data_IF_883481859576
#
_entry.id   IF_883481859576
#
_cell.length_a   1.000
_cell.length_b   1.000
_cell.length_c   1.000
_cell.angle_alpha   90.00
_cell.angle_beta   90.00
_cell.angle_gamma   90.00
#
_symmetry.space_group_name_H-M   'P 1'
#
loop_
_entity.id
_entity.type
_entity.pdbx_description
1 polymer ?
#
# COMPACT_ATOMS: atom_id res chain seq x y z
N UNK A 1 -17.65 1.19 -4.86
CA UNK A 1 -16.64 -0.09 -5.91
C UNK A 1 -15.53 -0.45 -5.00
N UNK A 2 -14.66 -1.88 -5.38
CA UNK A 2 -13.27 -1.86 -4.81
C UNK A 2 -13.26 -2.99 -5.80
N UNK A 3 -11.50 -2.35 -6.56
CA UNK A 3 -11.16 -3.09 -7.73
C UNK A 3 -9.53 -3.26 -7.13
N UNK A 4 -8.69 -4.24 -7.47
CA UNK A 4 -7.72 -4.49 -7.33
C UNK A 4 -6.52 -5.04 -8.48
N UNK A 5 -5.53 -4.88 -8.92
CA UNK A 5 -4.64 -5.27 -9.93
C UNK A 5 -3.20 -5.61 -9.03
N UNK A 6 -3.17 -6.65 -8.79
CA UNK A 6 -2.18 -6.92 -7.89
C UNK A 6 -1.04 -8.01 -9.00
N UNK A 7 0.45 -7.54 -8.44
CA UNK A 7 1.37 -8.40 -9.53
C UNK A 7 1.87 -9.65 -8.38
N UNK A 8 1.42 -10.73 -9.03
CA UNK A 8 1.79 -11.97 -8.22
C UNK A 8 3.37 -12.58 -8.38
N UNK A 9 4.40 -12.52 -7.57
CA UNK A 9 5.92 -12.62 -7.73
C UNK A 9 5.96 -14.04 -8.13
N UNK A 10 4.97 -14.79 -7.49
CA UNK A 10 5.73 -16.45 -7.49
C UNK A 10 5.05 -16.79 -9.49
N UNK A 11 4.03 -16.33 -9.48
CA UNK A 11 3.61 -16.99 -10.94
C UNK A 11 3.88 -15.85 -12.16
N UNK A 12 4.64 -14.88 -11.66
CA UNK A 12 5.14 -13.94 -12.24
C UNK A 12 4.09 -13.07 -13.69
N UNK A 13 3.30 -12.92 -12.92
CA UNK A 13 1.78 -12.34 -13.67
C UNK A 13 1.08 -11.55 -12.89
N UNK A 14 -0.37 -11.05 -13.77
CA UNK A 14 -1.01 -10.21 -12.90
C UNK A 14 -1.85 -10.44 -12.51
N UNK A 15 -2.57 -10.78 -11.70
CA UNK A 15 -4.02 -10.93 -11.15
C UNK A 15 -5.00 -9.61 -11.16
N UNK A 16 -6.18 -9.55 -11.37
CA UNK A 16 -7.07 -8.41 -11.21
C UNK A 16 -8.41 -8.90 -10.39
N UNK A 17 -8.57 -8.26 -9.74
CA UNK A 17 -10.07 -8.44 -8.99
C UNK A 17 -11.14 -7.34 -8.94
N UNK A 18 -12.22 -8.14 -9.32
CA UNK A 18 -13.30 -7.05 -9.90
C UNK A 18 -14.40 -7.94 -8.85
N UNK A 19 -15.91 -7.00 -8.97
CA UNK A 19 -17.10 -7.68 -8.40
C UNK A 19 -16.82 -8.34 -7.08
N UNK A 20 -16.44 -7.41 -5.48
CA UNK A 20 -16.04 -7.66 -4.51
C UNK A 20 -17.55 -8.19 -4.26
N UNK A 21 -17.64 -9.67 -2.98
CA UNK A 21 -18.63 -9.80 -2.83
C UNK A 21 -19.11 -9.30 -1.43
N UNK A 22 -17.90 -8.89 -0.91
CA UNK A 22 -18.15 -7.84 0.52
C UNK A 22 -16.93 -6.66 0.74
N UNK A 23 -16.92 -6.08 1.31
CA UNK A 23 -15.92 -4.85 1.57
C UNK A 23 -15.99 -4.37 3.24
N UNK A 24 -15.12 -5.01 3.69
CA UNK A 24 -15.17 -4.41 5.29
C UNK A 24 -13.86 -3.63 5.93
N UNK A 25 -14.02 -2.43 6.25
CA UNK A 25 -13.15 -1.38 6.55
C UNK A 25 -13.58 -0.54 7.95
N UNK A 26 -11.88 -0.81 8.51
CA UNK A 26 -11.75 -0.09 9.59
C UNK A 26 -11.32 0.97 9.49
N UNK A 27 -12.00 2.22 10.88
CA UNK A 27 -12.15 3.38 11.25
C UNK A 27 -11.58 3.68 12.00
N UNK A 28 -11.49 2.85 13.35
CA UNK A 28 -10.97 3.25 14.75
C UNK A 28 -9.71 2.15 14.90
N UNK A 29 -9.16 1.88 16.21
CA UNK A 29 -8.28 0.72 16.25
C UNK A 29 -9.15 -0.32 16.61
N UNK A 30 -10.32 -0.31 16.81
CA UNK A 30 -10.75 -1.45 17.76
C UNK A 30 -11.25 -2.01 16.17
N UNK A 31 -11.67 -1.94 15.39
CA UNK A 31 -12.43 -2.05 14.32
C UNK A 31 -11.27 -3.13 13.40
N UNK A 32 -10.04 -2.63 13.39
CA UNK A 32 -8.99 -3.53 12.86
C UNK A 32 -8.73 -4.97 13.15
N UNK A 33 -8.81 -5.69 14.68
CA UNK A 33 -9.32 -6.53 14.65
C UNK A 33 -10.05 -7.62 14.09
N UNK A 34 -11.10 -6.94 13.86
CA UNK A 34 -12.45 -7.52 13.52
C UNK A 34 -12.05 -7.75 11.67
N UNK A 35 -11.85 -6.63 11.33
CA UNK A 35 -11.87 -6.94 10.07
C UNK A 35 -10.67 -7.78 9.34
N UNK A 36 -9.44 -8.10 10.21
CA UNK A 36 -8.43 -9.08 9.67
C UNK A 36 -9.18 -10.25 9.69
N UNK A 37 -10.01 -10.50 11.45
CA UNK A 37 -10.77 -11.84 11.45
C UNK A 37 -11.45 -12.24 10.89
N UNK A 38 -12.06 -11.52 9.87
CA UNK A 38 -12.71 -11.74 9.09
C UNK A 38 -12.65 -11.98 7.53
N UNK A 39 -11.30 -11.24 7.41
CA UNK A 39 -10.39 -11.87 6.31
C UNK A 39 -9.96 -13.26 6.25
N UNK A 40 -9.25 -13.55 7.33
CA UNK A 40 -8.67 -15.13 7.65
C UNK A 40 -9.91 -15.78 7.70
N UNK A 41 -10.76 -15.71 8.20
CA UNK A 41 -12.10 -16.71 8.16
C UNK A 41 -12.34 -16.97 6.29
N UNK A 42 -12.87 -15.86 5.54
CA UNK A 42 -12.77 -15.76 4.11
C UNK A 42 -11.75 -16.67 3.61
N UNK A 43 -10.40 -15.96 3.85
CA UNK A 43 -9.47 -16.70 3.29
C UNK A 43 -9.26 -18.36 3.60
N UNK A 44 -9.95 -18.66 4.79
CA UNK A 44 -10.25 -20.60 5.01
C UNK A 44 -10.75 -20.58 4.47
N UNK A 45 -11.65 -20.27 3.61
CA UNK A 45 -12.91 -20.82 2.96
C UNK A 45 -12.69 -20.94 1.49
N UNK A 46 -11.34 -20.58 1.40
CA UNK A 46 -10.69 -20.20 0.18
C UNK A 46 -11.22 -19.10 -1.01
N UNK A 47 -11.42 -18.36 -0.20
CA UNK A 47 -11.44 -16.91 -1.07
C UNK A 47 -10.12 -16.48 -1.15
N UNK A 48 -10.23 -15.29 -2.07
CA UNK A 48 -9.31 -13.69 -1.97
C UNK A 48 -9.81 -12.78 -1.29
N UNK A 49 -8.70 -12.58 -0.20
CA UNK A 49 -8.87 -10.58 0.26
C UNK A 49 -7.58 -10.16 0.03
N UNK A 50 -8.33 -8.69 -0.88
CA UNK A 50 -7.48 -8.14 -1.27
C UNK A 50 -7.31 -6.70 -1.07
N UNK A 51 -6.26 -5.72 0.32
CA UNK A 51 -6.56 -4.63 0.81
C UNK A 51 -5.12 -4.48 1.23
N UNK A 52 -5.58 -3.00 2.60
CA UNK A 52 -4.36 -2.82 2.85
C UNK A 52 -4.50 -2.08 4.49
N UNK A 53 -3.65 -2.55 4.93
CA UNK A 53 -3.55 -1.78 6.81
C UNK A 53 -2.56 -0.49 6.86
N UNK A 54 -3.07 0.70 7.21
CA UNK A 54 -2.25 1.89 7.37
C UNK A 54 -1.23 1.79 8.53
N UNK A 55 -0.43 2.46 7.98
CA UNK A 55 0.63 2.62 9.34
C UNK A 55 0.02 2.80 10.28
N UNK A 56 -1.11 4.13 10.31
CA UNK A 56 -1.44 4.59 11.92
C UNK A 56 -2.41 3.55 11.76
N UNK A 57 -2.50 2.50 11.67
CA UNK A 57 -3.58 0.96 12.72
C UNK A 57 -2.44 0.48 13.26
N UNK A 58 -1.00 1.23 13.93
CA UNK A 58 -0.29 0.55 14.17
C UNK A 58 -0.32 0.34 16.11
N UNK A 59 -1.10 0.94 16.45
CA UNK A 59 -1.90 1.18 17.85
C UNK A 59 -2.95 0.20 18.06
N UNK A 60 -3.36 0.17 16.83
CA UNK A 60 -4.57 -1.70 16.80
C UNK A 60 -3.56 -2.50 17.53
N UNK A 61 -2.53 -2.76 17.28
CA UNK A 61 -1.73 -4.08 17.34
C UNK A 61 -0.75 -3.71 18.70
N UNK A 62 -0.23 -2.55 19.04
CA UNK A 62 0.55 -2.62 20.45
C UNK A 62 0.38 -0.94 20.83
N UNK A 63 -0.09 -0.51 21.81
CA UNK A 63 -0.25 0.94 22.24
C UNK A 63 0.88 1.31 22.60
N UNK A 64 2.02 0.77 22.80
CA UNK A 64 3.55 1.52 22.75
C UNK A 64 3.83 1.91 21.18
N UNK A 65 3.23 2.12 20.23
CA UNK A 65 3.51 2.45 19.07
C UNK A 65 2.56 3.41 18.68
N UNK A 66 3.29 4.64 18.76
CA UNK A 66 2.89 6.32 18.45
C UNK A 66 3.08 6.25 17.07
N UNK A 67 2.19 6.88 16.61
CA UNK A 67 2.14 7.28 14.89
C UNK A 67 1.46 8.89 15.08
N UNK A 68 0.96 9.22 13.65
CA UNK A 68 0.53 10.36 13.86
C UNK A 68 -1.32 10.19 13.74
N UNK A 69 -1.67 11.62 13.89
CA UNK A 69 -3.18 11.02 13.63
C UNK A 69 -3.84 10.82 12.63
N UNK A 70 -4.86 9.69 12.30
CA UNK A 70 -5.13 8.63 11.23
C UNK A 70 -5.51 10.58 10.50
N UNK A 71 -5.62 10.32 8.95
CA UNK A 71 -5.64 10.78 7.75
C UNK A 71 -7.05 10.63 7.03
N UNK A 72 -7.55 10.87 6.01
CA UNK A 72 -8.65 10.61 4.94
C UNK A 72 -8.77 8.92 5.02
N UNK A 73 -7.67 8.28 5.09
CA UNK A 73 -7.57 6.94 4.63
C UNK A 73 -8.13 6.03 5.83
N UNK A 74 -9.01 4.65 5.59
CA UNK A 74 -9.03 4.16 6.91
C UNK A 74 -8.19 3.35 7.46
N UNK A 75 -8.06 2.55 8.73
CA UNK A 75 -6.68 2.59 9.22
C UNK A 75 -6.65 1.23 8.20
N UNK A 76 -7.72 0.31 8.44
CA UNK A 76 -7.64 -1.14 7.32
C UNK A 76 -8.77 -0.97 6.19
N UNK A 77 -8.56 -1.55 5.00
CA UNK A 77 -9.81 -1.89 4.19
C UNK A 77 -9.55 -2.50 2.98
N UNK A 78 -10.81 -3.73 3.33
CA UNK A 78 -10.02 -4.61 2.20
C UNK A 78 -11.27 -5.08 1.93
N UNK A 79 -11.40 -6.26 0.40
CA UNK A 79 -12.40 -6.30 -0.36
C UNK A 79 -12.37 -7.95 -0.51
N UNK A 80 -13.37 -8.89 -0.37
CA UNK A 80 -13.08 -10.45 -0.36
C UNK A 80 -13.66 -10.48 -1.23
N UNK A 81 -13.41 -11.49 -2.80
CA UNK A 81 -13.65 -12.08 -3.60
C UNK A 81 -13.78 -13.54 -3.64
N UNK A 82 -14.55 -14.10 -5.12
CA UNK A 82 -14.36 -15.85 -5.21
C UNK A 82 -13.63 -15.85 -5.96
N UNK A 83 -13.09 -15.15 -7.08
CA UNK A 83 -12.04 -15.53 -7.98
C UNK A 83 -11.22 -14.65 -8.22
N UNK A 84 -9.76 -14.62 -9.04
CA UNK A 84 -8.87 -13.89 -9.73
C UNK A 84 -8.94 -14.16 -11.04
N UNK A 85 -8.62 -12.76 -11.77
CA UNK A 85 -8.65 -13.34 -13.31
C UNK A 85 -7.19 -12.80 -13.75
N UNK A 86 -6.61 -13.67 -14.63
CA UNK A 86 -5.73 -13.08 -15.32
C UNK A 86 -5.60 -12.10 -15.96
N UNK A 87 -4.61 -11.18 -15.57
CA UNK A 87 -4.50 -9.65 -16.46
C UNK A 87 -3.26 -9.34 -17.24
N UNK A 88 -3.39 -7.87 -17.41
CA UNK A 88 -1.98 -7.31 -17.60
C UNK A 88 -1.79 -5.57 -17.55
N UNK A 89 -1.61 -5.03 -16.88
CA UNK A 89 -1.59 -3.65 -16.79
C UNK A 89 -1.54 -3.19 -18.07
N UNK A 90 -1.25 -3.61 -19.52
CA UNK A 90 -1.64 -3.32 -20.61
C UNK A 90 -3.11 -2.33 -20.97
N UNK A 91 -4.09 -2.43 -19.93
CA UNK A 91 -5.20 -1.82 -20.50
C UNK A 91 -5.17 -0.35 -19.45
N UNK A 92 -4.38 0.28 -19.20
CA UNK A 92 -3.78 1.47 -18.63
C UNK A 92 -3.29 2.29 -19.05
N UNK A 93 -3.74 3.00 -20.35
CA UNK A 93 -2.96 3.92 -21.29
C UNK A 93 -2.38 4.83 -19.82
N UNK A 94 -1.31 5.31 -20.67
CA UNK A 94 -0.55 6.05 -19.59
C UNK A 94 -0.75 7.09 -20.18
N UNK A 95 -1.08 7.92 -19.05
CA UNK A 95 -1.27 9.76 -19.37
C UNK A 95 -0.24 10.21 -19.91
N UNK A 96 -0.41 10.86 -20.56
CA UNK A 96 0.78 12.25 -21.48
C UNK A 96 0.96 13.48 -20.18
N UNK A 97 -0.23 13.71 -19.50
CA UNK A 97 -0.11 14.26 -17.96
C UNK A 97 0.85 14.68 -17.13
N UNK A 98 2.32 15.83 -16.89
CA UNK A 98 3.05 15.55 -15.95
C UNK A 98 2.19 16.00 -14.36
N UNK A 99 3.07 14.79 -14.08
CA UNK A 99 3.07 14.90 -12.46
C UNK A 99 3.74 16.10 -11.85
N UNK A 100 2.56 17.17 -11.08
CA UNK A 100 3.76 18.08 -10.86
C UNK A 100 3.41 17.64 -9.41
N UNK A 101 4.80 17.15 -8.48
CA UNK A 101 4.63 16.82 -6.65
C UNK A 101 5.63 18.28 -6.74
N UNK A 102 5.23 18.64 -5.03
CA UNK A 102 6.14 19.25 -4.46
C UNK A 102 6.53 18.64 -2.87
N UNK A 103 7.42 18.61 -2.55
CA UNK A 103 7.59 17.86 -1.35
C UNK A 103 7.05 18.88 -0.49
N UNK A 104 6.62 17.90 0.76
CA UNK A 104 5.69 18.60 1.59
C UNK A 104 6.85 19.27 3.08
N UNK A 105 7.86 18.85 2.86
CA UNK A 105 8.56 19.22 3.92
C UNK A 105 9.46 20.00 3.48
N UNK A 106 10.64 21.19 4.04
CA UNK A 106 11.38 22.08 3.20
C UNK A 106 12.78 21.76 3.32
N UNK A 107 13.55 22.09 2.12
CA UNK A 107 15.06 21.40 1.86
C UNK A 107 15.93 22.08 3.29
N UNK A 108 15.64 22.53 4.07
CA UNK A 108 16.45 23.13 5.53
C UNK A 108 15.86 21.92 6.04
N UNK A 109 14.95 21.91 6.25
CA UNK A 109 13.98 20.29 7.04
C UNK A 109 14.50 19.03 6.86
N UNK A 110 14.89 18.77 5.67
CA UNK A 110 15.45 17.55 5.05
C UNK A 110 16.61 17.64 5.13
N UNK A 111 17.27 18.40 5.04
CA UNK A 111 18.73 18.44 5.53
C UNK A 111 19.10 18.26 7.00
N UNK A 112 18.69 18.96 7.96
CA UNK A 112 18.66 18.60 9.10
C UNK A 112 18.31 17.06 9.91
N UNK A 113 16.74 16.78 9.15
CA UNK A 113 17.13 15.29 9.46
C UNK A 113 17.53 14.33 9.46
N UNK A 114 18.36 14.86 7.83
CA UNK A 114 19.28 13.81 7.18
C UNK A 114 20.68 13.95 8.10
N UNK A 115 20.75 14.82 8.62
CA UNK A 115 22.73 15.11 9.67
C UNK A 115 21.81 14.28 11.00
N UNK A 116 20.89 14.52 11.59
CA UNK A 116 20.58 13.63 12.79
C UNK A 116 20.50 12.30 12.26
N UNK A 117 19.93 11.66 11.30
CA UNK A 117 19.62 10.12 10.99
C UNK A 117 21.86 9.71 10.96
N UNK A 118 22.04 10.48 10.34
CA UNK A 118 23.51 10.45 10.13
C UNK A 118 24.29 10.37 11.55
N UNK A 119 24.00 11.26 12.34
CA UNK A 119 24.65 11.35 13.91
C UNK A 119 23.81 9.98 14.68
N UNK A 120 22.90 9.65 14.54
CA UNK A 120 22.28 8.17 14.88
C UNK A 120 23.13 6.99 14.59
N UNK A 121 23.26 6.45 13.00
CA UNK A 121 24.54 5.92 12.80
C UNK A 121 25.88 6.06 13.07
N UNK A 122 26.31 7.16 13.13
CA UNK A 122 27.91 7.13 13.84
C UNK A 122 28.41 6.61 15.28
N UNK A 123 26.86 7.15 16.02
CA UNK A 123 26.71 6.92 17.80
C UNK A 123 26.15 5.39 17.79
N UNK A 124 26.06 4.55 16.35
CA UNK A 124 25.27 3.30 16.92
C UNK A 124 24.07 2.60 17.41
N UNK A 125 23.30 3.83 17.63
CA UNK A 125 22.05 3.88 17.79
C UNK A 125 21.26 3.04 17.26
N UNK A 126 21.68 3.29 15.35
CA UNK A 126 20.78 2.26 14.73
C UNK A 126 21.82 2.14 13.50
N UNK A 127 21.42 0.94 12.41
CA UNK A 127 22.72 0.44 11.46
C UNK A 127 22.03 1.12 10.23
N UNK A 128 20.76 1.15 10.45
CA UNK A 128 20.01 1.21 9.10
C UNK A 128 19.10 2.65 9.63
N UNK A 129 18.41 3.17 8.70
CA UNK A 129 16.94 3.94 8.95
C UNK A 129 16.65 4.70 7.37
N UNK A 130 14.99 3.94 7.11
CA UNK A 130 14.61 4.00 6.05
C UNK A 130 13.64 5.91 6.44
N UNK A 131 14.34 7.11 5.52
CA UNK A 131 13.99 8.02 5.69
C UNK A 131 12.82 8.92 4.65
N UNK A 132 11.52 8.97 4.61
CA UNK A 132 10.64 9.06 3.87
C UNK A 132 9.94 10.69 3.99
N UNK A 133 9.45 10.76 2.97
CA UNK A 133 9.10 12.25 2.79
C UNK A 133 7.97 11.98 1.61
N UNK A 134 6.93 12.79 2.21
CA UNK A 134 5.47 13.42 1.42
C UNK A 134 5.74 14.22 -0.01
N UNK A 135 5.13 14.01 -1.19
CA UNK A 135 5.02 14.78 -2.19
C UNK A 135 3.66 14.65 -2.24
N UNK A 136 3.63 15.93 -2.39
CA UNK A 136 1.56 16.55 -3.01
C UNK A 136 1.56 17.10 -4.31
N UNK A 137 0.64 17.00 -4.85
CA UNK A 137 0.25 17.79 -6.45
C UNK A 137 -1.13 17.34 -6.71
N UNK A 138 -1.26 18.18 -7.64
CA UNK A 138 -2.48 17.77 -8.69
C UNK A 138 -2.15 17.24 -10.08
N UNK A 139 -3.40 16.53 -10.62
CA UNK A 139 -2.83 15.77 -11.54
C UNK A 139 -4.46 15.81 -12.38
N UNK A 140 -4.97 15.74 -13.83
CA UNK A 140 -5.94 15.40 -14.24
C UNK A 140 -5.51 14.31 -14.71
N UNK A 141 -4.61 13.15 -14.91
CA UNK A 141 -4.14 12.07 -14.69
C UNK A 141 -5.69 10.92 -14.40
N UNK A 142 -5.86 10.07 -14.54
CA UNK A 142 -6.76 8.93 -13.78
C UNK A 142 -5.36 8.03 -13.38
N UNK A 143 -6.08 7.56 -11.95
CA UNK A 143 -5.30 6.66 -10.77
C UNK A 143 -4.90 5.43 -11.75
N UNK A 144 -4.87 5.05 -12.96
CA UNK A 144 -4.92 3.77 -13.36
C UNK A 144 -3.59 4.11 -14.30
N UNK A 145 -3.73 5.46 -14.67
CA UNK A 145 -3.10 5.79 -15.85
C UNK A 145 -1.49 6.31 -14.88
N UNK A 146 -1.60 6.77 -14.05
CA UNK A 146 -0.10 6.70 -13.11
C UNK A 146 0.18 5.24 -12.64
N UNK A 147 -0.34 4.38 -12.26
CA UNK A 147 -0.32 3.27 -12.02
C UNK A 147 0.75 2.38 -12.89
N UNK A 148 -0.25 2.64 -14.31
CA UNK A 148 0.83 1.99 -15.42
C UNK A 148 2.08 2.95 -15.62
N UNK A 149 2.35 4.12 -15.32
CA UNK A 149 2.93 4.86 -15.90
C UNK A 149 4.41 4.34 -14.33
N UNK A 150 3.86 4.38 -13.43
CA UNK A 150 5.08 3.60 -12.44
C UNK A 150 5.39 2.16 -12.52
N UNK A 151 4.40 1.43 -12.61
CA UNK A 151 5.05 0.00 -13.09
C UNK A 151 5.93 -0.02 -14.42
N UNK A 152 6.13 1.10 -14.93
CA UNK A 152 6.96 1.09 -16.66
C UNK A 152 8.43 1.97 -16.19
N UNK A 153 8.39 3.09 -15.12
CA UNK A 153 9.30 3.67 -14.78
C UNK A 153 10.25 2.67 -13.35
N UNK A 154 9.46 1.70 -13.17
CA UNK A 154 9.78 0.86 -12.00
C UNK A 154 9.45 -0.17 -11.72
N UNK A 155 9.52 -0.72 -12.82
CA UNK A 155 8.97 -2.09 -12.59
C UNK A 155 9.18 -2.92 -11.48
N UNK A 156 8.51 -3.85 -10.58
CA UNK A 156 8.79 -3.86 -9.26
C UNK A 156 8.11 -5.23 -8.57
N UNK A 157 8.45 -6.31 -8.18
CA UNK A 157 7.72 -7.27 -7.89
C UNK A 157 6.63 -7.49 -6.87
N UNK A 158 6.45 -6.48 -6.36
CA UNK A 158 5.32 -6.42 -5.18
C UNK A 158 4.56 -4.79 -5.53
N UNK A 159 4.00 -5.17 -6.98
CA UNK A 159 3.44 -3.91 -7.33
C UNK A 159 1.60 -3.80 -7.34
N UNK A 160 0.87 -3.51 -6.46
CA UNK A 160 -0.59 -2.76 -6.16
C UNK A 160 -1.20 -1.86 -6.91
N UNK A 161 -2.34 -2.02 -7.27
CA UNK A 161 -2.98 -0.94 -7.82
C UNK A 161 -4.78 -1.43 -6.67
N UNK A 162 -5.03 -0.53 -6.22
CA UNK A 162 -6.43 -0.51 -5.23
C UNK A 162 -7.17 0.52 -5.82
N UNK A 163 -8.21 0.73 -6.36
CA UNK A 163 -9.46 1.35 -6.71
C UNK A 163 -10.51 1.76 -5.71
N UNK A 164 -10.86 2.39 -5.39
CA UNK A 164 -12.37 2.40 -4.78
C UNK A 164 -13.14 3.51 -5.11
N UNK A 165 -14.50 4.22 -4.83
CA UNK A 165 -15.10 4.70 -5.05
C UNK A 165 -14.46 6.92 -4.54
N UNK A 166 -13.64 6.06 -3.34
CA UNK A 166 -13.46 7.63 -2.69
C UNK A 166 -11.57 7.67 -3.34
N UNK A 167 -10.76 6.59 -3.64
CA UNK A 167 -9.60 6.84 -3.66
C UNK A 167 -9.09 5.77 -4.43
N UNK A 168 -7.92 5.76 -4.47
CA UNK A 168 -6.41 5.09 -5.29
C UNK A 168 -5.58 4.93 -4.65
N UNK A 169 -5.32 3.73 -4.47
CA UNK A 169 -3.14 3.09 -3.94
C UNK A 169 -3.00 2.88 -5.55
N UNK A 170 -1.73 3.44 -5.33
CA UNK A 170 -0.36 3.21 -6.61
C UNK A 170 0.64 2.74 -6.31
N UNK A 171 0.94 1.54 -5.30
CA UNK A 171 2.01 0.92 -4.86
C UNK A 171 2.97 0.25 -6.22
N UNK A 172 4.64 0.80 -6.14
CA UNK A 172 4.85 -0.11 -6.85
C UNK A 172 6.40 -0.82 -6.20
N UNK A 173 6.12 -1.12 -4.95
CA UNK A 173 7.01 -1.68 -3.82
C UNK A 173 8.36 -2.09 -4.49
N UNK A 174 9.71 -2.36 -4.41
CA UNK A 174 10.61 -3.01 -4.74
C UNK A 174 10.73 -4.52 -3.28
N UNK A 175 10.03 -4.09 -2.07
CA UNK A 175 10.68 -4.73 -1.36
C UNK A 175 9.54 -5.50 -0.97
N UNK A 176 9.69 -6.99 -0.36
CA UNK A 176 8.88 -7.46 0.21
C UNK A 176 8.36 -6.84 1.67
N UNK A 177 7.33 -7.01 2.46
CA UNK A 177 7.06 -6.32 3.73
C UNK A 177 6.82 -7.84 4.53
N UNK A 178 6.41 -8.92 4.37
CA UNK A 178 6.26 -10.25 4.70
C UNK A 178 5.32 -10.93 4.13
N UNK A 179 5.80 -12.40 3.76
CA UNK A 179 4.89 -13.38 2.92
C UNK A 179 4.59 -14.48 3.92
N UNK A 180 3.43 -15.27 4.26
CA UNK A 180 3.54 -15.96 5.00
C UNK A 180 2.63 -17.34 4.28
N UNK A 181 3.38 -18.57 4.14
CA UNK A 181 2.99 -20.10 3.53
C UNK A 181 3.45 -20.85 4.17
N UNK A 182 1.87 -21.20 4.92
CA UNK A 182 2.14 -22.45 5.93
C UNK A 182 2.79 -22.45 6.79
N UNK A 183 3.40 -23.07 7.22
CA UNK A 183 4.85 -22.25 8.55
C UNK A 183 5.92 -21.48 8.50
N UNK A 184 5.55 -21.34 7.18
CA UNK A 184 6.95 -20.57 6.83
C UNK A 184 6.38 -19.03 6.49
N UNK A 185 7.69 -18.42 6.88
CA UNK A 185 7.76 -16.62 6.89
C UNK A 185 8.79 -16.13 6.56
N UNK A 186 8.62 -15.23 5.61
CA UNK A 186 9.31 -14.87 4.69
C UNK A 186 9.02 -12.95 4.95
#
# INVERSE_FOLDING_TARGET
MFEALIYDSDEQGWLRFTGASSIHVAKTSDDVAVVLDTIEAACSEGKYAVGYVSFEAASAFDSALVHHPAGSLPLAAFAIFDHAEEASPGGMEPGSEPLELAPVIGESSFGDSIQQIKSYLRSGDSYQVNFTHRLKGKTAASPGSIFSFLCRAQPSPYSAFIETDDYAICSVSPELFFEVNGASIR
#
